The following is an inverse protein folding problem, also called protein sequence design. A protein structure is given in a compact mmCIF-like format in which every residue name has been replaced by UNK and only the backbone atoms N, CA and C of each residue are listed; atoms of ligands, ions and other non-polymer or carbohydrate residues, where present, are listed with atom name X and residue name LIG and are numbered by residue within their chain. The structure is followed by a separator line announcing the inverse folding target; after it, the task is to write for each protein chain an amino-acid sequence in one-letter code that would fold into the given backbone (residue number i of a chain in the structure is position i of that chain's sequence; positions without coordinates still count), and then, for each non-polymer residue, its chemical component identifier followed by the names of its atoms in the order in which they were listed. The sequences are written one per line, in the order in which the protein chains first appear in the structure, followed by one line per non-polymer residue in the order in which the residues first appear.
data_IF_753156422903
#
_entry.id   IF_753156422903
#
_cell.length_a   1.000
_cell.length_b   1.000
_cell.length_c   1.000
_cell.angle_alpha   90.00
_cell.angle_beta   90.00
_cell.angle_gamma   90.00
#
_symmetry.space_group_name_H-M   'P 1'
#
loop_
_entity.id
_entity.type
_entity.pdbx_description
1 polymer ?
#
# COMPACT_ATOMS: atom_id res chain seq x y z
N UNK A 1 -10.72 -6.07 -5.53
CA UNK A 1 -9.59 -6.51 -4.11
C UNK A 1 -8.33 -7.01 -4.21
N UNK A 2 -7.52 -6.16 -4.18
CA UNK A 2 -5.96 -6.55 -4.54
C UNK A 2 -5.39 -7.02 -3.14
N UNK A 3 -4.23 -8.27 -3.22
CA UNK A 3 -3.79 -9.05 -2.23
C UNK A 3 -1.99 -8.58 -2.34
N UNK A 4 -1.20 -7.85 -1.21
CA UNK A 4 0.11 -7.71 -1.39
C UNK A 4 0.41 -8.63 -0.91
N UNK A 5 1.41 -9.50 -1.72
CA UNK A 5 2.09 -10.73 -0.72
C UNK A 5 3.62 -10.29 -0.78
N UNK A 6 4.33 -10.33 0.20
CA UNK A 6 5.86 -10.59 -0.02
C UNK A 6 6.53 -11.83 0.12
N UNK A 7 7.23 -12.34 -0.56
CA UNK A 7 8.05 -13.34 -0.46
C UNK A 7 9.54 -13.40 0.39
N UNK A 8 10.08 -14.73 0.40
CA UNK A 8 10.83 -14.75 1.20
C UNK A 8 12.01 -15.14 -0.62
N UNK A 9 12.88 -14.47 -0.86
CA UNK A 9 13.94 -14.19 -2.40
C UNK A 9 14.35 -15.42 -2.60
N UNK A 10 14.91 -16.71 -1.65
CA UNK A 10 15.51 -17.67 -1.58
C UNK A 10 14.57 -19.07 -1.30
N UNK A 11 13.60 -18.94 -1.66
CA UNK A 11 12.31 -20.27 -1.04
C UNK A 11 11.05 -19.84 -1.72
N UNK A 12 11.02 -18.31 -1.94
CA UNK A 12 9.56 -18.20 -2.48
C UNK A 12 8.46 -18.53 -1.74
N UNK A 13 8.51 -18.41 -0.53
CA UNK A 13 7.50 -18.78 0.65
C UNK A 13 7.13 -17.15 0.87
N UNK A 14 5.60 -17.51 1.49
CA UNK A 14 4.85 -15.83 1.51
C UNK A 14 5.30 -15.75 3.12
N UNK A 15 5.98 -14.49 3.18
CA UNK A 15 6.28 -13.77 4.60
C UNK A 15 5.02 -13.21 5.28
N UNK A 16 4.39 -12.30 4.15
CA UNK A 16 3.40 -11.65 4.58
C UNK A 16 2.18 -11.37 3.39
N UNK A 17 0.85 -11.68 3.62
CA UNK A 17 0.00 -11.12 2.93
C UNK A 17 -1.14 -10.55 3.27
N UNK A 18 -1.82 -9.09 2.56
CA UNK A 18 -2.27 -8.37 3.40
C UNK A 18 -3.29 -8.11 1.88
N UNK A 19 -4.40 -8.23 2.64
CA UNK A 19 -5.41 -7.88 1.40
C UNK A 19 -5.58 -6.39 1.88
N UNK A 20 -5.49 -5.78 0.19
CA UNK A 20 -5.90 -4.61 -0.11
C UNK A 20 -7.03 -3.91 -0.16
N UNK A 21 -7.66 -2.93 0.19
CA UNK A 21 -9.28 -2.48 0.34
C UNK A 21 -9.31 -1.69 -1.19
N UNK A 22 -8.73 -1.86 -2.35
CA UNK A 22 -8.25 -0.80 -3.34
C UNK A 22 -9.06 -1.41 -4.54
N UNK A 23 -9.28 -0.75 -5.37
CA UNK A 23 -9.66 -0.83 -6.79
C UNK A 23 -9.14 -1.06 -7.98
N UNK A 24 -7.55 0.00 -7.92
CA UNK A 24 -6.60 -0.27 -8.86
C UNK A 24 -5.58 0.32 -8.29
N UNK A 25 -4.23 -0.56 -8.70
CA UNK A 25 -2.73 0.17 -8.15
C UNK A 25 -2.33 0.61 -9.75
N UNK A 26 -2.01 1.67 -9.39
CA UNK A 26 -0.96 2.00 -10.73
C UNK A 26 0.20 2.01 -10.49
N UNK A 27 0.69 1.97 -8.97
CA UNK A 27 2.90 1.80 -9.26
C UNK A 27 2.73 1.29 -7.70
N UNK A 28 4.07 0.49 -7.33
CA UNK A 28 4.22 0.19 -6.01
C UNK A 28 5.99 0.17 -6.27
N UNK A 29 6.36 0.74 -5.02
CA UNK A 29 7.85 0.66 -4.94
C UNK A 29 7.76 0.40 -3.43
N UNK A 30 9.08 0.04 -3.29
CA UNK A 30 9.70 0.09 -1.89
C UNK A 30 10.82 0.89 -1.25
N UNK A 31 10.66 1.29 -0.51
CA UNK A 31 12.14 1.85 0.62
C UNK A 31 12.69 1.28 1.26
N UNK A 32 13.80 1.28 0.97
CA UNK A 32 14.98 0.49 2.20
C UNK A 32 14.84 1.26 3.49
N UNK A 33 14.99 3.06 3.13
CA UNK A 33 15.08 3.85 4.31
C UNK A 33 14.13 3.78 5.14
N UNK A 34 13.04 3.90 4.75
CA UNK A 34 11.91 3.88 5.63
C UNK A 34 10.95 2.38 5.80
N UNK A 35 11.58 1.49 5.45
CA UNK A 35 11.10 -0.11 5.34
C UNK A 35 9.76 -0.12 5.31
N UNK A 36 9.33 0.48 3.82
CA UNK A 36 7.70 0.85 3.78
C UNK A 36 7.53 0.61 2.49
N UNK A 37 6.58 -0.36 1.97
CA UNK A 37 5.65 -0.26 0.71
C UNK A 37 4.80 0.78 0.85
N UNK A 38 5.28 1.89 -0.58
CA UNK A 38 4.14 3.06 -1.17
C UNK A 38 3.59 2.24 -2.36
N UNK A 39 2.26 3.07 -2.22
CA UNK A 39 1.63 2.34 -3.75
C UNK A 39 0.63 3.64 -4.13
N UNK A 40 0.66 3.80 -5.13
CA UNK A 40 0.05 5.08 -5.96
C UNK A 40 -1.27 4.27 -6.22
N UNK A 41 -2.53 4.91 -6.25
CA UNK A 41 -3.63 4.78 -7.08
C UNK A 41 -4.23 5.53 -8.19
N UNK A 42 -5.25 5.75 -8.85
CA UNK A 42 -5.37 7.08 -9.36
C UNK A 42 -5.83 8.12 -8.59
N UNK A 43 -6.85 7.87 -7.32
CA UNK A 43 -7.08 8.82 -6.41
C UNK A 43 -6.23 9.38 -5.15
N UNK A 44 -5.65 7.98 -4.64
CA UNK A 44 -5.07 7.98 -3.35
C UNK A 44 -3.40 7.39 -3.57
N UNK A 45 -2.37 7.97 -2.39
CA UNK A 45 -1.21 7.29 -2.19
C UNK A 45 -1.58 6.67 -0.51
N UNK A 46 -0.58 5.37 -0.34
CA UNK A 46 -0.92 4.67 0.42
C UNK A 46 0.46 3.90 0.89
N UNK A 47 0.49 3.54 2.45
CA UNK A 47 2.02 3.10 2.96
C UNK A 47 1.22 1.75 3.41
N UNK A 48 2.20 0.70 3.20
CA UNK A 48 2.56 -0.91 3.55
C UNK A 48 3.25 -0.93 4.30
N UNK A 49 3.22 -1.10 6.14
CA UNK A 49 4.38 -1.54 6.74
C UNK A 49 4.30 -3.67 6.23
N UNK A 50 5.66 -3.35 5.57
CA UNK A 50 5.77 -4.92 5.18
C UNK A 50 5.81 -6.15 6.08
N UNK A 51 6.32 -5.61 7.41
CA UNK A 51 6.85 -6.79 8.86
C UNK A 51 5.43 -6.64 9.66
N UNK A 52 4.12 -5.92 9.73
CA UNK A 52 3.02 -5.86 10.40
C UNK A 52 2.03 -6.08 9.85
N UNK A 53 1.80 -5.69 8.12
CA UNK A 53 0.74 -5.64 7.23
C UNK A 53 -0.01 -4.56 7.34
N UNK A 54 0.24 -3.61 8.25
CA UNK A 54 -0.86 -2.51 8.62
C UNK A 54 -0.44 -1.20 7.38
N UNK A 55 -1.93 -1.16 6.20
CA UNK A 55 -2.14 -0.09 5.49
C UNK A 55 -2.52 1.30 6.09
N UNK A 56 -2.16 2.08 5.67
CA UNK A 56 -2.81 3.32 5.74
C UNK A 56 -3.02 4.09 4.17
N UNK A 57 -3.61 4.39 3.98
CA UNK A 57 -4.07 5.59 3.01
C UNK A 57 -4.06 7.17 3.27
N UNK A 58 -3.47 7.73 2.20
CA UNK A 58 -3.18 9.25 2.52
C UNK A 58 -4.18 9.60 1.21
N UNK A 59 -5.21 10.17 1.43
CA UNK A 59 -6.34 10.78 0.64
C UNK A 59 -5.98 11.94 0.43
N UNK A 60 -5.54 12.67 -0.72
CA UNK A 60 -5.71 14.08 -0.31
C UNK A 60 -7.26 15.04 -0.20
N UNK A 61 -7.03 15.57 0.75
CA UNK A 61 -8.32 16.15 1.33
C UNK A 61 -8.81 17.28 0.02
N UNK A 62 -9.67 16.91 -0.95
CA UNK A 62 -10.81 17.86 -1.87
C UNK A 62 -11.35 18.59 -0.49
N UNK A 63 -11.09 19.31 -0.62
CA UNK A 63 -11.70 20.77 -0.49
C UNK A 63 -12.97 21.58 -0.69
N UNK A 64 -13.46 20.98 -2.18
CA UNK A 64 -13.90 21.36 -2.58
C UNK A 64 -15.36 20.21 -2.44
N UNK A 65 -15.53 19.13 -1.62
CA UNK A 65 -16.39 18.71 -0.70
C UNK A 65 -16.70 18.64 0.22
N UNK A 66 -15.54 19.46 1.18
CA UNK A 66 -15.66 20.19 3.09
C UNK A 66 -16.63 21.12 2.84
N UNK A 67 -18.56 20.93 2.76
CA UNK A 67 -18.89 21.96 2.79
C UNK A 67 -18.94 22.23 4.91
N UNK A 68 -18.70 23.56 4.46
CA UNK A 68 -19.10 24.45 5.83
C UNK A 68 -19.81 24.31 6.75
#
# INVERSE_FOLDING_TARGET
PYTLEIYDAENRNIITSTALNISHIADIAYSEKNKTIYYLTSEDIGTIDPETGIVKTIRQLDFSNMKA
#
